data_IF_762394188917
#
_entry.id   IF_762394188917
#
_cell.length_a   1.000
_cell.length_b   1.000
_cell.length_c   1.000
_cell.angle_alpha   90.00
_cell.angle_beta   90.00
_cell.angle_gamma   90.00
#
_symmetry.space_group_name_H-M   'P 1'
#
loop_
_entity.id
_entity.type
_entity.pdbx_description
1 polymer ?
#
# COMPACT_ATOMS: atom_id res chain seq x y z
N UNK A 1 -28.25 -7.62 -17.43
CA UNK A 1 -27.02 -7.17 -16.62
C UNK A 1 -26.06 -6.95 -16.96
N UNK A 2 -24.97 -6.48 -18.02
CA UNK A 2 -23.73 -6.46 -17.66
C UNK A 2 -23.22 -6.53 -16.14
N UNK A 3 -22.26 -7.10 -15.82
CA UNK A 3 -21.60 -6.68 -14.49
C UNK A 3 -20.54 -6.04 -14.63
N UNK A 4 -20.98 -4.32 -14.12
CA UNK A 4 -19.99 -3.04 -14.43
C UNK A 4 -18.60 -3.44 -14.04
N UNK A 5 -17.81 -3.85 -14.14
CA UNK A 5 -16.49 -4.44 -13.84
C UNK A 5 -15.63 -2.96 -13.46
N UNK A 6 -14.41 -3.61 -12.56
CA UNK A 6 -14.14 -2.33 -11.67
C UNK A 6 -12.33 -2.25 -12.42
N UNK A 7 -12.38 -1.28 -13.49
CA UNK A 7 -10.79 -0.64 -13.83
C UNK A 7 -9.73 -1.31 -13.09
N UNK A 8 -8.67 -1.73 -13.70
CA UNK A 8 -7.29 -2.21 -12.95
C UNK A 8 -6.65 -1.14 -12.15
N UNK A 9 -6.60 0.04 -12.40
CA UNK A 9 -6.51 1.18 -11.83
C UNK A 9 -7.11 1.71 -10.84
N UNK A 10 -8.54 1.53 -10.14
CA UNK A 10 -9.16 1.62 -9.53
C UNK A 10 -9.26 0.24 -8.74
N UNK A 11 -8.94 -1.00 -9.05
CA UNK A 11 -8.42 -2.16 -8.47
C UNK A 11 -7.60 -1.24 -7.31
N UNK A 12 -6.35 -1.53 -8.25
CA UNK A 12 -4.86 -1.18 -7.61
C UNK A 12 -5.25 0.15 -6.09
N UNK A 13 -5.83 0.81 -6.50
CA UNK A 13 -6.27 1.95 -5.60
C UNK A 13 -6.85 1.88 -4.59
N UNK A 14 -7.67 0.83 -4.69
CA UNK A 14 -8.28 -0.20 -3.28
C UNK A 14 -7.32 -0.41 -2.21
N UNK A 15 -6.32 -1.38 -2.73
CA UNK A 15 -5.47 -2.13 -2.72
C UNK A 15 -4.81 -0.90 -1.93
N UNK A 16 -4.09 -0.17 -2.19
CA UNK A 16 -3.53 0.98 -1.73
C UNK A 16 -4.36 2.02 -0.21
N UNK A 17 -5.45 1.76 -0.94
CA UNK A 17 -6.02 2.32 0.12
C UNK A 17 -6.57 1.51 1.52
N UNK A 18 -7.07 0.18 1.43
CA UNK A 18 -6.42 -0.69 2.75
C UNK A 18 -5.39 -0.71 3.38
N UNK A 19 -4.04 -0.72 3.11
CA UNK A 19 -2.86 -0.61 3.44
C UNK A 19 -2.59 0.95 3.72
N UNK A 20 -3.19 2.10 3.48
CA UNK A 20 -2.95 2.94 4.35
C UNK A 20 -4.43 3.15 5.85
N UNK A 21 -5.16 2.49 5.51
CA UNK A 21 -6.29 2.20 6.32
C UNK A 21 -5.38 1.16 7.51
N UNK A 22 -4.89 0.28 7.49
CA UNK A 22 -3.61 -0.52 7.99
C UNK A 22 -2.35 0.35 8.95
N UNK A 23 -2.00 1.12 8.19
CA UNK A 23 -0.94 2.34 8.83
C UNK A 23 -1.58 3.23 9.57
N UNK A 24 -3.04 3.75 9.16
CA UNK A 24 -3.34 4.45 10.23
C UNK A 24 -3.90 4.19 11.50
N UNK A 25 -4.56 3.03 11.45
CA UNK A 25 -4.78 2.26 12.52
C UNK A 25 -3.45 1.68 13.16
N UNK A 26 -2.18 1.22 12.61
CA UNK A 26 -1.13 0.88 13.95
C UNK A 26 -0.68 2.16 14.27
N UNK A 27 -0.65 3.67 13.18
CA UNK A 27 -0.30 4.45 13.96
C UNK A 27 -1.16 5.30 15.24
N UNK A 28 -2.58 4.92 14.69
CA UNK A 28 -3.81 5.24 15.79
C UNK A 28 -3.49 4.65 17.43
N UNK A 29 -3.05 3.10 16.82
CA UNK A 29 -3.19 2.06 18.31
C UNK A 29 -1.50 2.42 19.40
N UNK A 30 -0.53 3.45 18.91
CA UNK A 30 0.27 3.33 19.30
C UNK A 30 0.11 5.01 20.12
N UNK A 31 0.95 4.64 21.70
CA UNK A 31 0.75 5.70 22.58
C UNK A 31 1.59 6.46 22.55
N UNK A 32 2.61 6.40 22.09
CA UNK A 32 3.48 7.53 22.11
C UNK A 32 3.42 8.97 20.54
N UNK A 33 2.32 8.42 20.08
CA UNK A 33 1.46 9.71 19.18
C UNK A 33 0.73 10.16 19.47
N UNK A 34 -0.12 10.25 21.15
CA UNK A 34 -0.91 10.83 21.45
C UNK A 34 -2.59 10.26 20.78
N UNK A 35 -2.33 9.85 19.46
CA UNK A 35 -3.64 9.21 18.86
C UNK A 35 -4.46 8.12 19.79
N UNK A 36 -4.20 7.68 20.44
CA UNK A 36 -5.26 6.48 21.11
C UNK A 36 -6.93 6.76 21.52
N UNK A 37 -6.52 7.75 21.83
CA UNK A 37 -8.36 8.18 22.09
C UNK A 37 -8.94 8.32 20.38
N UNK A 38 -8.55 8.29 19.21
CA UNK A 38 -9.22 8.22 18.13
C UNK A 38 -8.84 7.14 17.36
N UNK A 39 -8.32 5.87 18.04
CA UNK A 39 -7.86 4.53 17.75
C UNK A 39 -9.68 3.84 17.64
N UNK A 40 -10.33 4.06 18.47
CA UNK A 40 -12.00 3.30 18.51
C UNK A 40 -12.29 4.21 17.12
N UNK A 41 -12.46 4.94 16.69
CA UNK A 41 -13.14 6.37 15.65
C UNK A 41 -12.23 5.41 14.68
N UNK A 42 -11.26 5.65 14.42
CA UNK A 42 -10.52 4.81 13.00
C UNK A 42 -10.45 3.53 12.73
N UNK A 43 -10.77 2.44 13.75
CA UNK A 43 -11.34 0.89 13.88
C UNK A 43 -12.46 0.79 12.95
N UNK A 44 -13.35 1.80 13.83
CA UNK A 44 -14.82 1.41 12.94
C UNK A 44 -14.93 2.18 11.92
N UNK A 45 -14.53 3.07 11.44
CA UNK A 45 -14.33 3.50 9.43
C UNK A 45 -13.69 2.52 8.81
N UNK A 46 -12.43 1.85 9.64
CA UNK A 46 -11.60 0.77 9.03
C UNK A 46 -12.70 -0.20 8.63
N UNK A 47 -12.92 -0.73 9.46
CA UNK A 47 -14.05 -2.23 9.55
C UNK A 47 -15.50 -1.82 8.47
N UNK A 48 -16.07 -0.69 8.97
CA UNK A 48 -17.23 -0.28 7.54
C UNK A 48 -16.13 -0.04 6.16
N UNK A 49 -15.07 -0.15 5.76
CA UNK A 49 -14.28 0.40 4.71
C UNK A 49 -14.21 -1.26 3.88
N UNK A 50 -13.64 -1.64 5.33
CA UNK A 50 -13.51 -3.13 4.86
C UNK A 50 -14.71 -4.33 4.10
N UNK A 51 -16.07 -3.99 4.91
CA UNK A 51 -16.99 -4.50 4.40
C UNK A 51 -17.66 -4.16 2.85
N UNK A 52 -17.46 -2.51 2.99
CA UNK A 52 -17.81 -2.22 1.76
C UNK A 52 -16.23 -2.44 0.51
N UNK A 53 -15.67 -3.20 1.01
CA UNK A 53 -14.58 -3.33 -0.21
C UNK A 53 -15.24 -4.71 -0.41
N UNK A 54 -15.10 -5.55 0.87
CA UNK A 54 -15.72 -6.84 0.59
C UNK A 54 -16.90 -6.84 -0.70
N UNK A 55 -17.81 -5.89 -0.25
CA UNK A 55 -19.14 -5.89 -0.77
C UNK A 55 -18.94 -5.65 -2.21
N UNK A 56 -17.78 -4.88 -2.51
CA UNK A 56 -17.63 -4.35 -4.15
C UNK A 56 -17.17 -5.60 -4.65
N UNK A 57 -15.91 -6.06 -4.14
CA UNK A 57 -15.51 -7.35 -4.84
C UNK A 57 -16.63 -8.67 -4.93
N UNK A 58 -17.75 -8.82 -4.13
CA UNK A 58 -18.60 -9.71 -4.45
C UNK A 58 -19.85 -9.31 -5.30
N UNK A 59 -20.37 -8.01 -5.78
CA UNK A 59 -21.23 -7.48 -6.72
C UNK A 59 -20.43 -7.18 -8.14
N UNK A 60 -19.29 -6.41 -8.03
CA UNK A 60 -18.10 -6.27 -9.61
C UNK A 60 -17.32 -7.19 -9.65
N UNK A 61 -17.33 -7.58 -10.66
CA UNK A 61 -16.36 -8.28 -11.01
C UNK A 61 -15.26 -7.88 -11.68
N UNK A 62 -14.07 -8.21 -11.22
CA UNK A 62 -12.58 -7.55 -11.50
C UNK A 62 -12.51 -7.75 -12.97
N UNK A 63 -12.13 -6.51 -13.57
CA UNK A 63 -11.26 -6.58 -15.06
C UNK A 63 -10.23 -7.59 -15.17
N UNK A 64 -10.05 -8.31 -16.13
CA UNK A 64 -9.08 -9.15 -16.77
C UNK A 64 -7.65 -8.42 -16.80
N UNK A 65 -6.41 -8.72 -16.54
CA UNK A 65 -5.32 -7.99 -17.33
C UNK A 65 -5.24 -8.76 -18.73
N UNK A 66 -5.19 -7.73 -19.38
CA UNK A 66 -4.89 -8.35 -21.44
C UNK A 66 -3.31 -8.28 -21.42
N UNK A 67 -3.41 -8.08 -22.41
CA UNK A 67 -1.77 -8.60 -23.05
C UNK A 67 -1.05 -6.70 -22.78
N UNK A 68 -2.38 -5.73 -23.31
CA UNK A 68 -1.19 -4.56 -23.28
C UNK A 68 -1.43 -4.09 -21.88
N UNK A 69 -2.11 -4.39 -20.80
CA UNK A 69 -1.86 -3.69 -19.08
C UNK A 69 -0.77 -5.11 -18.55
N UNK A 70 -0.85 -6.03 -19.08
CA UNK A 70 0.52 -7.15 -18.65
C UNK A 70 1.83 -6.73 -19.18
N UNK A 71 1.81 -5.99 -20.30
CA UNK A 71 3.00 -5.16 -21.28
C UNK A 71 3.01 -4.31 -19.98
N UNK A 72 2.49 -2.99 -19.68
CA UNK A 72 2.41 -2.33 -18.83
C UNK A 72 2.67 -2.59 -17.41
N UNK A 73 2.47 -3.56 -17.04
CA UNK A 73 2.25 -3.93 -15.64
C UNK A 73 3.84 -4.86 -15.57
N UNK A 74 4.17 -5.38 -16.39
CA UNK A 74 5.95 -5.30 -16.03
C UNK A 74 7.04 -3.89 -16.08
N UNK A 75 6.25 -2.90 -16.65
CA UNK A 75 7.43 -1.69 -16.68
C UNK A 75 6.93 -0.96 -14.76
N UNK A 76 5.75 -1.00 -14.78
CA UNK A 76 5.16 -0.58 -13.25
C UNK A 76 5.86 -1.57 -12.15
N UNK A 77 5.45 -2.87 -12.29
CA UNK A 77 6.35 -3.83 -11.10
C UNK A 77 7.61 -3.82 -10.71
N UNK A 78 8.83 -3.37 -12.40
CA UNK A 78 10.20 -3.15 -12.60
C UNK A 78 10.77 -2.51 -11.60
N UNK A 79 9.84 -0.89 -11.64
CA UNK A 79 9.87 0.12 -10.99
C UNK A 79 9.63 0.02 -9.37
N UNK A 80 8.63 -0.39 -9.50
CA UNK A 80 7.58 -0.74 -7.61
C UNK A 80 9.29 -1.66 -6.85
N UNK A 81 9.94 -2.33 -8.06
CA UNK A 81 10.72 -3.68 -6.99
C UNK A 81 11.70 -3.05 -6.75
N UNK A 82 12.12 -1.95 -8.31
CA UNK A 82 13.62 -1.36 -7.27
C UNK A 82 13.24 -0.47 -6.30
N UNK A 83 12.33 0.42 -6.34
CA UNK A 83 11.98 1.28 -5.25
C UNK A 83 11.91 0.21 -3.62
N UNK A 84 11.64 -0.76 -3.87
CA UNK A 84 11.17 -1.88 -2.50
C UNK A 84 12.91 -2.00 -2.23
N UNK A 85 13.33 -2.78 -3.34
CA UNK A 85 14.85 -3.27 -3.16
C UNK A 85 15.93 -1.53 -2.76
N UNK A 86 15.68 -0.57 -2.89
CA UNK A 86 16.58 0.86 -2.49
C UNK A 86 15.78 0.90 -0.96
N UNK A 87 14.78 0.69 -0.70
CA UNK A 87 13.76 0.83 0.51
C UNK A 87 14.65 -0.19 1.58
N UNK A 88 14.51 -1.27 1.16
CA UNK A 88 15.28 -2.36 1.78
C UNK A 88 16.65 -2.25 2.08
N UNK A 89 17.53 -1.83 1.54
CA UNK A 89 18.71 -1.15 1.70
C UNK A 89 19.03 -0.10 2.69
N UNK A 90 17.96 0.69 2.62
CA UNK A 90 18.58 1.71 3.35
C UNK A 90 17.67 1.53 4.74
N UNK A 91 16.43 0.39 5.02
CA UNK A 91 16.76 -0.27 6.28
C UNK A 91 17.65 -0.91 6.85
N UNK A 92 18.25 -2.09 6.09
CA UNK A 92 19.30 -2.86 6.10
C UNK A 92 20.79 -1.56 6.87
N UNK A 93 21.07 -0.58 6.11
CA UNK A 93 22.01 0.47 6.51
C UNK A 93 21.71 0.91 8.26
N UNK A 94 20.48 1.43 7.73
CA UNK A 94 20.02 1.77 9.36
C UNK A 94 20.00 0.79 10.70
N UNK A 95 19.15 0.02 10.22
CA UNK A 95 19.82 -1.05 11.67
C UNK A 95 20.71 -1.45 11.80
N UNK A 96 21.84 -2.12 10.76
CA UNK A 96 23.10 -2.72 10.85
C UNK A 96 24.71 -1.97 10.77
N UNK A 97 24.41 -0.58 10.22
CA UNK A 97 25.45 -0.12 10.54
C UNK A 97 26.04 0.60 11.62
N UNK A 98 27.64 0.46 12.03
CA UNK A 98 27.56 0.54 13.21
C UNK A 98 27.92 2.07 13.34
N UNK A 99 27.26 3.47 12.36
CA UNK A 99 27.41 4.33 13.30
C UNK A 99 25.83 4.85 13.45
N UNK A 100 24.71 4.08 13.66
CA UNK A 100 23.78 4.27 14.39
C UNK A 100 23.41 3.12 15.21
N UNK A 101 24.23 2.95 16.14
CA UNK A 101 24.15 1.97 17.46
C UNK A 101 23.68 2.66 17.97
N UNK A 102 23.79 3.93 18.37
CA UNK A 102 23.34 4.47 19.41
C UNK A 102 21.92 4.88 18.88
N UNK A 103 20.89 4.74 17.77
CA UNK A 103 19.66 4.74 18.02
C UNK A 103 19.19 3.32 17.92
N UNK A 104 18.79 3.19 19.06
CA UNK A 104 17.79 2.54 19.93
C UNK A 104 16.46 2.14 18.90
N UNK A 105 16.03 1.40 17.77
CA UNK A 105 15.76 1.13 16.66
C UNK A 105 15.03 -0.39 17.30
N UNK A 106 13.66 -0.11 18.17
CA UNK A 106 12.76 -0.83 18.55
C UNK A 106 12.34 -1.91 17.08
N UNK A 107 11.75 -3.08 17.97
CA UNK A 107 11.20 -4.12 16.48
C UNK A 107 10.34 -3.26 15.86
N UNK A 108 9.56 -2.70 16.71
CA UNK A 108 8.10 -1.76 16.53
C UNK A 108 8.20 -0.29 15.56
N UNK A 109 9.54 0.32 15.47
CA UNK A 109 10.11 0.91 14.21
C UNK A 109 10.17 0.54 13.19
N UNK A 110 10.70 -0.81 13.15
CA UNK A 110 11.23 -1.24 12.08
C UNK A 110 10.14 -1.57 11.09
N UNK A 111 8.58 -2.23 11.92
CA UNK A 111 7.66 -2.80 11.61
C UNK A 111 7.08 -1.31 11.08
N UNK A 112 6.99 -0.51 11.54
CA UNK A 112 6.42 0.94 11.16
C UNK A 112 7.00 1.33 9.57
N UNK A 113 8.37 1.17 9.72
CA UNK A 113 8.99 1.40 7.99
C UNK A 113 8.63 0.66 7.36
N UNK A 114 8.92 -0.91 7.57
CA UNK A 114 8.14 -1.59 6.91
C UNK A 114 6.86 -1.01 6.25
N UNK A 115 5.91 -1.50 6.90
CA UNK A 115 4.68 -0.57 6.58
C UNK A 115 4.54 0.30 5.52
N UNK A 116 5.37 1.67 6.03
CA UNK A 116 5.29 2.99 5.23
C UNK A 116 6.16 2.49 3.55
N UNK A 117 6.97 1.30 3.60
CA UNK A 117 7.87 0.91 2.55
C UNK A 117 6.44 0.13 1.78
N UNK A 118 5.76 -0.62 2.38
CA UNK A 118 4.87 -1.14 1.65
C UNK A 118 3.48 -0.23 1.27
N UNK A 119 3.41 1.05 1.80
CA UNK A 119 2.13 1.57 1.45
C UNK A 119 2.88 2.52 0.13
N UNK A 120 4.29 3.11 0.20
CA UNK A 120 5.13 3.34 -1.21
C UNK A 120 4.43 2.98 -2.13
N UNK A 121 4.94 1.32 -2.08
CA UNK A 121 4.97 0.66 -3.02
C UNK A 121 3.49 0.52 -3.61
N UNK A 122 2.18 0.09 -2.97
CA UNK A 122 1.55 0.25 -2.85
C UNK A 122 0.64 1.42 -3.13
N UNK A 123 1.07 2.45 -3.50
CA UNK A 123 0.42 3.71 -3.55
C UNK A 123 0.84 3.87 -4.93
N UNK A 124 1.90 3.46 -5.71
CA UNK A 124 2.98 3.85 -6.73
C UNK A 124 1.98 3.03 -7.63
N UNK A 125 2.15 1.72 -7.44
CA UNK A 125 1.68 1.12 -8.63
C UNK A 125 0.50 1.50 -9.59
N UNK A 126 -0.76 1.72 -8.87
CA UNK A 126 -2.25 2.06 -9.70
C UNK A 126 -1.81 3.95 -10.13
N UNK A 127 -0.68 4.65 -9.48
CA UNK A 127 -0.40 6.14 -10.39
C UNK A 127 0.75 5.41 -11.45
N UNK A 128 1.33 4.73 -11.12
CA UNK A 128 2.48 4.44 -12.45
C UNK A 128 1.44 3.44 -13.47
N UNK A 129 0.45 3.09 -12.92
CA UNK A 129 -0.33 1.91 -14.05
C UNK A 129 -0.92 3.31 -15.02
N UNK A 130 -1.51 3.93 -14.06
CA UNK A 130 -2.82 4.97 -14.86
C UNK A 130 -1.61 6.03 -15.44
N UNK A 131 -0.29 6.30 -15.25
CA UNK A 131 0.19 7.32 -16.36
C UNK A 131 0.83 6.61 -17.51
N UNK A 132 0.98 5.26 -17.32
CA UNK A 132 1.31 4.52 -18.80
C UNK A 132 0.59 4.10 -19.74
N UNK A 133 -0.48 3.92 -18.88
CA UNK A 133 -1.92 3.29 -19.57
C UNK A 133 -2.15 4.57 -20.25
N UNK A 134 -2.31 5.83 -20.07
CA UNK A 134 -2.72 7.18 -20.96
C UNK A 134 -1.84 7.38 -21.80
N UNK A 135 -0.42 6.86 -21.78
CA UNK A 135 0.41 6.90 -22.48
C UNK A 135 0.66 5.79 -23.67
N UNK A 136 -0.24 4.93 -23.55
CA UNK A 136 0.22 4.05 -24.43
C UNK A 136 1.30 3.00 -24.49
N UNK A 137 1.45 1.59 -24.81
CA UNK A 137 2.45 0.96 -24.71
C UNK A 137 3.80 0.84 -25.37
#
# INVERSE_FOLDING_TARGET
MEKKKINLVTQYGLKALLILGILTLYVASRENFGFKQYEPIISKFYYIGLIFYGLIGLIRKDEKVDESAERILGKVNQICLNVAISGLVILMILVGAPMYKEVNLSRDMIGLLMLILLFIITSLKPILFHHFDRKGP
#
